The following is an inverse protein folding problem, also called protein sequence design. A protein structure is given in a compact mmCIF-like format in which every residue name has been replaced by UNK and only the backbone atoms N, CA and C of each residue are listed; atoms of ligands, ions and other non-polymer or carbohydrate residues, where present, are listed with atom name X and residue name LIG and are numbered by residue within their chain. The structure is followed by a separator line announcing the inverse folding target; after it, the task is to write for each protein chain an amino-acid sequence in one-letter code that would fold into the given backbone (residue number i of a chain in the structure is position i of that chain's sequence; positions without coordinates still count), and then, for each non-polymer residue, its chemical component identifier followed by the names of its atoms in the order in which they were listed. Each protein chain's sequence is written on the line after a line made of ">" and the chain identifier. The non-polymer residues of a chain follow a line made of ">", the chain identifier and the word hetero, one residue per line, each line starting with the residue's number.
data_IF_926572762086
#
_entry.id   IF_926572762086
#
_cell.length_a   1.000
_cell.length_b   1.000
_cell.length_c   1.000
_cell.angle_alpha   90.00
_cell.angle_beta   90.00
_cell.angle_gamma   90.00
#
_symmetry.space_group_name_H-M   'P 1'
#
loop_
_entity.id
_entity.type
_entity.pdbx_description
1 polymer ?
#
# COMPACT_ATOMS: atom_id res chain seq x y z
N UNK A 1 36.15 -20.42 -1.04
CA UNK A 1 35.18 -19.08 -0.94
C UNK A 1 34.29 -18.98 -0.07
N UNK A 2 34.43 -18.27 0.88
CA UNK A 2 33.44 -17.68 1.58
C UNK A 2 32.80 -16.32 1.49
N UNK A 3 31.38 -16.01 1.17
CA UNK A 3 31.10 -14.58 1.15
C UNK A 3 30.74 -14.20 2.50
N UNK A 4 31.32 -13.03 2.68
CA UNK A 4 30.90 -12.50 3.85
C UNK A 4 29.99 -11.42 3.57
N UNK A 5 28.45 -11.19 4.08
CA UNK A 5 27.86 -10.45 4.21
C UNK A 5 27.36 -9.84 5.18
N UNK A 6 27.85 -8.40 4.97
CA UNK A 6 27.59 -7.39 6.33
C UNK A 6 26.42 -7.07 6.55
N UNK A 7 25.94 -7.60 7.31
CA UNK A 7 24.67 -7.18 7.83
C UNK A 7 24.85 -6.30 8.73
N UNK A 8 24.71 -5.00 8.06
CA UNK A 8 24.54 -3.84 8.70
C UNK A 8 22.66 -3.43 8.75
N UNK A 9 22.61 -3.20 10.00
CA UNK A 9 20.90 -2.81 10.44
C UNK A 9 20.46 -1.66 9.42
N UNK A 10 19.56 -1.96 8.30
CA UNK A 10 18.63 -0.52 8.15
C UNK A 10 17.98 -0.07 8.77
N UNK A 11 18.46 1.25 8.45
CA UNK A 11 17.56 2.68 9.21
C UNK A 11 15.79 2.03 9.35
N UNK A 12 15.20 2.79 10.73
CA UNK A 12 14.23 2.39 11.00
C UNK A 12 13.20 2.61 10.17
N UNK A 13 11.87 1.95 9.02
CA UNK A 13 11.16 2.85 8.56
C UNK A 13 10.15 3.58 8.83
N UNK A 14 10.96 4.77 8.35
CA UNK A 14 9.76 5.66 8.39
C UNK A 14 8.04 5.21 7.67
N UNK A 15 7.26 5.45 7.93
CA UNK A 15 5.81 5.37 7.34
C UNK A 15 5.31 6.19 6.11
N UNK A 16 5.76 5.15 5.01
CA UNK A 16 5.06 5.82 3.73
C UNK A 16 4.42 6.89 3.46
N UNK A 17 2.78 6.78 4.42
CA UNK A 17 2.07 7.14 4.61
C UNK A 17 2.33 9.31 5.20
N UNK A 18 3.32 9.27 5.44
CA UNK A 18 3.63 10.86 6.28
C UNK A 18 4.81 11.28 5.19
N UNK A 19 4.36 11.10 3.81
CA UNK A 19 4.48 12.37 2.75
C UNK A 19 4.16 13.57 2.88
N UNK A 20 4.34 14.44 3.34
CA UNK A 20 3.94 15.95 3.18
C UNK A 20 3.88 16.11 1.93
N UNK A 21 2.97 16.40 1.23
CA UNK A 21 2.52 16.84 -0.40
C UNK A 21 2.94 18.01 -0.70
N UNK A 22 3.17 19.18 0.28
CA UNK A 22 3.53 20.30 -0.08
C UNK A 22 5.35 20.16 -0.42
N UNK A 23 6.01 19.15 -0.02
CA UNK A 23 7.43 19.20 -0.53
C UNK A 23 7.76 18.31 -1.55
N UNK A 24 7.06 17.97 -2.06
CA UNK A 24 7.15 17.18 -3.28
C UNK A 24 7.38 18.57 -4.73
N UNK A 25 7.64 17.86 -5.48
CA UNK A 25 8.33 19.19 -6.27
C UNK A 25 6.85 18.88 -7.30
N UNK A 26 6.08 20.13 -8.00
CA UNK A 26 4.70 19.73 -8.38
C UNK A 26 4.70 18.98 -9.70
N UNK A 27 5.84 18.58 -10.61
CA UNK A 27 5.80 17.53 -11.43
C UNK A 27 6.08 16.25 -10.31
N UNK A 28 6.05 15.71 -9.32
CA UNK A 28 5.77 14.40 -8.32
C UNK A 28 4.55 14.32 -7.49
N UNK A 29 3.45 15.53 -7.69
CA UNK A 29 2.70 15.49 -7.08
C UNK A 29 1.85 14.12 -6.86
N UNK A 30 1.91 13.49 -7.97
CA UNK A 30 1.39 11.88 -7.63
C UNK A 30 2.34 10.54 -7.18
N UNK A 31 2.03 10.12 -5.69
CA UNK A 31 2.70 9.14 -5.64
C UNK A 31 2.88 8.29 -6.37
N UNK A 32 3.97 7.36 -6.34
CA UNK A 32 4.53 6.29 -7.19
C UNK A 32 3.43 5.13 -7.06
N UNK A 33 2.58 4.62 -6.49
CA UNK A 33 1.73 3.88 -5.44
C UNK A 33 0.67 3.87 -6.52
N UNK A 34 0.37 5.12 -7.01
CA UNK A 34 -1.31 5.94 -7.56
C UNK A 34 -0.34 5.29 -8.94
N UNK A 35 0.40 6.17 -9.65
CA UNK A 35 1.08 6.06 -10.74
C UNK A 35 0.95 4.77 -11.41
N UNK A 36 1.88 3.22 -10.68
CA UNK A 36 2.09 1.99 -10.90
C UNK A 36 0.44 1.13 -10.77
N UNK A 37 -0.39 1.65 -10.36
CA UNK A 37 -1.72 0.93 -10.14
C UNK A 37 -2.50 1.30 -11.39
N UNK A 38 -2.50 2.96 -11.39
CA UNK A 38 -3.34 3.01 -12.36
C UNK A 38 -2.83 2.52 -13.97
N UNK A 39 -1.48 2.95 -14.55
CA UNK A 39 -0.58 2.26 -15.40
C UNK A 39 -1.19 0.93 -15.76
N UNK A 40 -1.15 0.31 -14.77
CA UNK A 40 -1.62 -1.55 -14.91
C UNK A 40 -2.83 -2.02 -14.91
N UNK A 41 -3.59 -0.89 -14.10
CA UNK A 41 -4.88 -1.59 -14.51
C UNK A 41 -5.62 -0.84 -15.70
N UNK A 42 -4.91 0.65 -16.27
CA UNK A 42 -5.19 0.28 -17.83
C UNK A 42 -4.96 -0.39 -18.77
N UNK A 43 -3.73 -1.01 -18.65
CA UNK A 43 -3.22 -1.76 -19.89
C UNK A 43 -3.86 -3.20 -19.45
N UNK A 44 -4.68 -3.56 -18.42
CA UNK A 44 -5.23 -4.84 -18.78
C UNK A 44 -6.99 -5.15 -18.60
N UNK A 45 -7.78 -3.69 -18.03
CA UNK A 45 -8.48 -3.45 -17.36
C UNK A 45 -9.84 -2.38 -18.24
N UNK A 46 -9.40 -1.39 -19.19
CA UNK A 46 -9.83 -0.79 -19.94
C UNK A 46 -11.67 -1.59 -20.50
N UNK A 47 -11.25 -2.76 -20.85
CA UNK A 47 -12.48 -3.49 -21.01
C UNK A 47 -13.45 -4.09 -19.88
N UNK A 48 -12.77 -3.85 -18.92
CA UNK A 48 -13.57 -4.98 -18.20
C UNK A 48 -15.12 -4.38 -17.28
N UNK A 49 -15.75 -4.22 -17.18
CA UNK A 49 -17.03 -3.59 -16.57
C UNK A 49 -17.08 -3.60 -15.12
N UNK A 50 -17.29 -2.32 -14.30
CA UNK A 50 -17.32 -2.75 -12.80
C UNK A 50 -15.46 -2.45 -12.19
N UNK A 51 -14.36 -2.51 -12.45
CA UNK A 51 -13.25 -2.59 -12.15
C UNK A 51 -12.86 -1.80 -10.60
N UNK A 52 -13.58 -0.88 -10.23
CA UNK A 52 -13.65 -0.13 -9.14
C UNK A 52 -14.50 -0.36 -8.25
N UNK A 53 -16.14 -0.82 -8.91
CA UNK A 53 -16.91 -1.38 -7.86
C UNK A 53 -16.60 -2.82 -6.91
N UNK A 54 -15.80 -3.54 -7.56
CA UNK A 54 -15.20 -4.76 -6.74
C UNK A 54 -14.13 -4.47 -6.12
N UNK A 55 -14.21 -5.29 -4.33
CA UNK A 55 -12.98 -5.28 -3.78
C UNK A 55 -11.84 -6.47 -3.90
N UNK A 56 -10.85 -6.20 -3.81
CA UNK A 56 -9.56 -6.81 -3.73
C UNK A 56 -9.73 -8.03 -2.58
N UNK A 57 -9.27 -9.15 -2.42
CA UNK A 57 -9.24 -9.75 -1.20
C UNK A 57 -7.80 -9.27 -0.36
N UNK A 58 -8.39 -9.25 0.79
CA UNK A 58 -7.98 -8.03 2.20
C UNK A 58 -6.58 -8.77 2.45
N UNK A 59 -6.26 -9.63 2.49
CA UNK A 59 -4.63 -10.89 2.54
C UNK A 59 -3.77 -9.76 1.56
N UNK A 60 -4.29 -9.85 0.33
CA UNK A 60 -3.30 -9.69 -0.87
C UNK A 60 -3.15 -8.10 -1.32
N UNK A 61 -4.01 -7.11 -1.05
CA UNK A 61 -4.23 -5.84 -0.49
C UNK A 61 -3.40 -5.55 0.34
N UNK A 62 -3.45 -6.24 1.69
CA UNK A 62 -2.43 -5.78 2.99
C UNK A 62 -0.81 -5.99 1.98
N UNK A 63 -0.27 -7.44 1.69
CA UNK A 63 0.50 -7.69 1.45
C UNK A 63 1.14 -6.47 0.37
N UNK A 64 0.29 -6.31 -0.08
CA UNK A 64 0.75 -5.13 -1.59
C UNK A 64 0.89 -4.00 -0.96
N UNK A 65 0.27 -3.54 0.00
CA UNK A 65 0.45 -2.19 0.60
C UNK A 65 1.98 -2.48 1.35
N UNK A 66 2.05 -3.17 1.94
CA UNK A 66 3.39 -3.73 2.48
C UNK A 66 4.85 -3.77 1.54
N UNK A 67 4.45 -4.21 0.31
CA UNK A 67 5.52 -4.24 -0.44
C UNK A 67 5.51 -2.85 -1.19
N UNK A 68 4.72 -1.58 -1.59
CA UNK A 68 4.89 -0.78 -1.46
C UNK A 68 5.32 0.50 -0.85
N UNK A 69 5.47 -0.61 1.07
CA UNK A 69 6.09 0.58 1.99
C UNK A 69 7.80 -0.29 1.84
N UNK A 70 8.33 -1.24 1.40
CA UNK A 70 9.35 -1.63 1.30
C UNK A 70 10.13 -1.25 0.63
N UNK A 71 9.63 -0.70 -0.97
CA UNK A 71 10.02 -0.41 -1.93
C UNK A 71 9.69 -0.23 -3.07
N UNK A 72 8.94 1.03 -3.31
CA UNK A 72 7.89 1.23 -4.36
C UNK A 72 8.60 0.80 -5.98
N UNK A 73 9.77 1.11 -6.37
CA UNK A 73 10.52 0.94 -7.23
C UNK A 73 10.31 -0.31 -7.69
N UNK A 74 11.09 -1.28 -6.94
CA UNK A 74 11.14 -2.79 -7.24
C UNK A 74 10.13 -3.59 -7.54
N UNK A 75 8.54 -3.37 -7.39
CA UNK A 75 7.29 -4.08 -7.11
C UNK A 75 6.97 -4.45 -8.88
N UNK A 76 6.92 -5.27 -8.98
CA UNK A 76 6.08 -6.26 -10.43
C UNK A 76 4.65 -6.24 -10.09
N UNK A 77 3.76 -5.80 -10.95
CA UNK A 77 2.48 -5.12 -10.33
C UNK A 77 1.76 -6.77 -11.75
N UNK A 78 2.51 -7.11 -12.82
CA UNK A 78 2.11 -7.80 -13.92
C UNK A 78 1.20 -8.80 -13.80
N UNK A 79 1.16 -9.59 -12.81
CA UNK A 79 0.17 -10.92 -11.87
C UNK A 79 -0.75 -10.63 -10.89
N UNK A 80 -0.39 -9.08 -10.44
CA UNK A 80 -1.04 -8.70 -9.28
C UNK A 80 -2.47 -8.63 -10.26
N UNK A 81 -3.83 -9.05 -8.62
CA UNK A 81 -5.09 -8.92 -9.27
C UNK A 81 -5.13 -7.27 -9.35
N UNK A 82 -6.27 -7.47 -10.74
CA UNK A 82 -6.81 -5.80 -10.95
C UNK A 82 -7.91 -5.60 -9.52
N UNK A 83 -8.88 -6.19 -8.99
CA UNK A 83 -9.14 -5.80 -8.22
C UNK A 83 -8.65 -5.53 -6.86
N UNK A 84 -7.36 -6.03 -6.43
CA UNK A 84 -6.37 -5.54 -5.61
C UNK A 84 -5.94 -4.64 -5.68
N UNK A 85 -5.84 -3.89 -6.70
CA UNK A 85 -4.71 -2.71 -7.44
C UNK A 85 -5.90 -1.65 -6.86
N UNK A 86 -7.47 -2.07 -7.52
CA UNK A 86 -8.09 -1.18 -7.11
C UNK A 86 -8.76 -0.47 -5.88
N UNK A 87 -8.31 -1.51 -5.12
CA UNK A 87 -8.60 -1.89 -3.19
C UNK A 87 -7.86 -1.00 -2.89
N UNK A 88 -6.12 -1.16 -3.21
CA UNK A 88 -4.69 -0.25 -2.70
C UNK A 88 -5.26 0.84 -3.29
N UNK A 89 -5.98 1.21 -4.61
CA UNK A 89 -5.80 3.04 -4.54
C UNK A 89 -6.93 3.88 -3.88
N UNK A 90 -7.98 2.79 -3.93
CA UNK A 90 -9.20 3.44 -3.11
C UNK A 90 -8.43 3.65 -1.98
N UNK A 91 -8.25 2.51 -0.44
CA UNK A 91 -7.05 3.26 0.37
C UNK A 91 -6.56 4.18 0.62
N UNK A 92 -5.62 4.45 -0.47
CA UNK A 92 -4.83 5.50 -0.56
C UNK A 92 -5.40 6.63 -0.61
N UNK A 93 -6.67 6.60 -1.34
CA UNK A 93 -7.22 8.12 -1.64
C UNK A 93 -8.21 8.45 -0.33
N UNK A 94 -8.52 7.27 0.30
CA UNK A 94 -9.33 7.44 1.41
C UNK A 94 -8.45 7.84 2.75
N UNK A 95 -7.37 7.38 2.64
CA UNK A 95 -6.35 8.29 3.54
C UNK A 95 -5.97 9.60 3.13
N UNK A 96 -5.95 9.89 2.32
CA UNK A 96 -5.66 11.65 1.79
C UNK A 96 -6.80 12.48 2.40
N UNK A 97 -7.47 12.11 2.05
CA UNK A 97 -9.10 12.36 2.48
C UNK A 97 -9.43 12.65 4.07
N UNK A 98 -8.64 11.96 4.63
CA UNK A 98 -8.95 11.67 6.21
C UNK A 98 -7.86 13.38 6.56
N UNK A 99 -6.85 13.05 5.89
CA UNK A 99 -5.56 13.93 5.89
C UNK A 99 -6.40 15.51 6.28
N UNK A 100 -6.65 15.50 4.83
CA UNK A 100 -7.46 17.54 4.50
C UNK A 100 -8.40 17.79 5.56
N UNK A 101 -9.29 16.77 5.72
CA UNK A 101 -10.47 16.78 6.66
C UNK A 101 -9.89 17.17 8.38
N UNK A 102 -9.44 16.66 8.24
CA UNK A 102 -9.00 16.76 10.22
C UNK A 102 -7.24 17.13 10.54
N UNK A 103 -7.52 18.42 11.09
CA UNK A 103 -5.96 18.46 12.19
C UNK A 103 -5.72 17.68 12.86
N UNK A 104 -6.28 16.50 13.42
CA UNK A 104 -6.47 15.89 13.96
C UNK A 104 -6.59 14.28 14.33
N UNK A 105 -5.79 13.50 14.01
CA UNK A 105 -5.09 12.52 14.38
C UNK A 105 -6.18 11.38 14.26
N UNK A 106 -5.58 10.04 13.38
CA UNK A 106 -5.69 8.79 13.71
C UNK A 106 -4.99 7.61 12.70
N UNK A 107 -3.51 7.66 12.36
CA UNK A 107 -3.23 6.70 11.61
C UNK A 107 -3.84 5.52 11.64
N UNK A 108 -4.15 5.04 10.34
CA UNK A 108 -4.36 3.43 10.20
C UNK A 108 -3.90 2.39 10.28
N UNK A 109 -2.15 2.71 10.97
CA UNK A 109 -1.66 1.39 11.47
C UNK A 109 -2.31 1.32 12.57
N UNK A 110 -2.94 1.54 13.47
CA UNK A 110 -3.78 1.43 14.67
C UNK A 110 -5.21 0.25 14.42
N UNK A 111 -5.75 0.60 13.53
CA UNK A 111 -7.21 -0.55 13.36
C UNK A 111 -6.50 -1.67 12.37
N UNK A 112 -5.92 -1.79 12.17
CA UNK A 112 -5.32 -3.47 11.17
C UNK A 112 -4.86 -4.32 12.25
N UNK A 113 -3.49 -3.60 12.79
CA UNK A 113 -3.04 -4.38 14.13
C UNK A 113 -3.78 -5.32 15.13
N UNK A 114 -5.11 -4.78 15.50
CA UNK A 114 -5.59 -5.14 16.56
C UNK A 114 -6.33 -6.50 16.26
N UNK A 115 -6.61 -6.91 15.15
CA UNK A 115 -7.32 -7.64 14.47
C UNK A 115 -6.82 -9.08 14.15
N UNK A 116 -5.29 -9.10 14.75
CA UNK A 116 -4.44 -10.62 14.89
C UNK A 116 -4.34 -11.19 16.43
N UNK A 117 -4.67 -10.17 17.50
CA UNK A 117 -4.73 -10.58 18.42
C UNK A 117 -6.19 -10.93 19.13
N UNK A 118 -6.54 -12.17 18.53
CA UNK A 118 -7.78 -13.02 19.40
C UNK A 118 -7.86 -14.07 17.99
N UNK A 119 -8.33 -15.32 19.09
CA UNK A 119 -8.33 -16.55 18.25
C UNK A 119 -6.80 -17.14 17.48
N UNK A 120 -6.45 -18.46 18.03
CA UNK A 120 -6.95 -19.20 18.97
C UNK A 120 -5.55 -19.45 20.39
N UNK A 121 -6.04 -19.50 21.38
CA UNK A 121 -5.69 -20.40 22.46
C UNK A 121 -6.68 -21.64 22.45
N UNK A 122 -6.10 -22.61 22.87
CA UNK A 122 -6.64 -23.59 23.55
C UNK A 122 -7.42 -24.82 22.88
N UNK A 123 -6.26 -26.04 22.47
CA UNK A 123 -6.49 -27.60 22.81
C UNK A 123 -5.23 -28.22 22.73
N UNK A 124 -4.77 -29.18 23.37
CA UNK A 124 -3.77 -30.28 22.97
C UNK A 124 -2.98 -29.78 22.00
#
# INVERSE_FOLDING_TARGET
>A
MTIICPKSPLPPKSSVFNLELDSLPIDEMVPLLIIKCINEIERRSMNRPGIYRMTGVASRVEKLLKSFESGPHLIDLSDVNVNDLTSVVKIFLRELQLIDSESKFFPLSFLFLQSKAQNTTDNE
#
